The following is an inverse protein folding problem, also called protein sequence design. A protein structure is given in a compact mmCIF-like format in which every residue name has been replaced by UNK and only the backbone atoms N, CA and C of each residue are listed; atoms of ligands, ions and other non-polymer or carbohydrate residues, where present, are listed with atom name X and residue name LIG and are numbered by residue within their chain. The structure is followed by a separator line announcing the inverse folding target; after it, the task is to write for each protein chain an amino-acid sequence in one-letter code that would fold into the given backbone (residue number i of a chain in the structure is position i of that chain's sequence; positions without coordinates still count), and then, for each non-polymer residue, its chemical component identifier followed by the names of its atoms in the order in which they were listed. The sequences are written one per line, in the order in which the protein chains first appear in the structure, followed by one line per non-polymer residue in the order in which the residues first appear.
data_IF_728323654506
#
_entry.id   IF_728323654506
#
_cell.length_a   1.000
_cell.length_b   1.000
_cell.length_c   1.000
_cell.angle_alpha   90.00
_cell.angle_beta   90.00
_cell.angle_gamma   90.00
#
_symmetry.space_group_name_H-M   'P 1'
#
loop_
_entity.id
_entity.type
_entity.pdbx_description
1 polymer ?
#
# COMPACT_ATOMS: atom_id res chain seq x y z
N UNK A 1 -2.43 18.47 18.41
CA UNK A 1 -2.25 17.26 18.10
C UNK A 1 -3.69 17.49 17.25
N UNK A 2 -4.28 18.32 17.08
CA UNK A 2 -5.88 18.44 16.45
C UNK A 2 -6.03 17.81 14.89
N UNK A 3 -4.84 18.51 14.10
CA UNK A 3 -5.29 18.49 12.83
C UNK A 3 -5.49 17.44 12.01
N UNK A 4 -4.75 16.23 12.47
CA UNK A 4 -4.38 14.77 11.71
C UNK A 4 -6.09 14.26 11.60
N UNK A 5 -6.88 14.30 12.47
CA UNK A 5 -8.44 13.50 12.95
C UNK A 5 -9.01 14.23 11.45
N UNK A 6 -9.45 15.36 11.64
CA UNK A 6 -9.70 15.90 10.14
C UNK A 6 -9.57 14.95 8.75
N UNK A 7 -8.42 15.29 8.40
CA UNK A 7 -7.84 14.62 7.30
C UNK A 7 -8.45 12.73 7.14
N UNK A 8 -8.29 12.51 7.74
CA UNK A 8 -8.54 10.72 7.70
C UNK A 8 -10.15 11.05 7.59
N UNK A 9 -10.87 11.89 8.27
CA UNK A 9 -12.54 11.90 8.13
C UNK A 9 -12.92 12.74 6.79
N UNK A 10 -12.00 13.38 5.96
CA UNK A 10 -11.85 13.67 4.62
C UNK A 10 -11.68 12.75 3.68
N UNK A 11 -10.46 12.06 3.88
CA UNK A 11 -10.08 10.82 3.64
C UNK A 11 -10.93 9.77 2.78
N UNK A 12 -11.85 9.11 3.77
CA UNK A 12 -12.86 8.25 4.29
C UNK A 12 -14.02 8.30 3.24
N UNK A 13 -14.32 10.10 3.70
CA UNK A 13 -15.62 10.67 2.58
C UNK A 13 -14.89 10.05 1.37
N UNK A 14 -13.96 10.95 0.95
CA UNK A 14 -13.81 10.88 -0.52
C UNK A 14 -13.32 9.58 -1.12
N UNK A 15 -13.23 8.34 -0.26
CA UNK A 15 -12.86 6.94 -0.65
C UNK A 15 -14.03 6.73 -0.86
N UNK A 16 -15.36 6.87 0.02
CA UNK A 16 -16.27 6.34 -0.16
C UNK A 16 -17.06 6.37 -0.93
N UNK A 17 -16.70 7.55 -1.38
CA UNK A 17 -17.41 8.13 -3.17
C UNK A 17 -17.31 7.04 -4.21
N UNK A 18 -16.01 6.69 -3.88
CA UNK A 18 -15.43 6.12 -5.27
C UNK A 18 -15.68 4.67 -5.72
N UNK A 19 -16.20 4.29 -6.66
CA UNK A 19 -16.71 3.17 -7.33
C UNK A 19 -15.50 1.92 -8.23
N UNK A 20 -15.46 0.76 -7.42
CA UNK A 20 -14.52 -0.08 -8.36
C UNK A 20 -14.96 -0.68 -9.28
N UNK A 21 -14.62 -0.91 -10.77
CA UNK A 21 -15.58 -2.02 -11.10
C UNK A 21 -14.38 -2.96 -11.64
N UNK A 22 -14.97 -4.56 -11.83
CA UNK A 22 -13.54 -5.39 -12.44
C UNK A 22 -12.90 -5.36 -13.43
N UNK A 23 -13.61 -4.04 -14.56
CA UNK A 23 -12.67 -3.63 -15.31
C UNK A 23 -11.35 -2.42 -14.36
N UNK A 24 -11.77 -1.69 -13.90
CA UNK A 24 -10.64 -1.18 -12.87
C UNK A 24 -9.92 -1.79 -12.31
N UNK A 25 -10.73 -2.67 -11.35
CA UNK A 25 -9.44 -4.33 -10.93
C UNK A 25 -8.29 -4.61 -11.88
N UNK A 26 -8.93 -4.54 -12.87
CA UNK A 26 -7.94 -5.65 -13.60
C UNK A 26 -6.53 -4.74 -14.16
N UNK A 27 -7.09 -3.64 -14.84
CA UNK A 27 -6.27 -1.96 -15.07
C UNK A 27 -4.89 -1.72 -13.97
N UNK A 28 -5.95 -1.86 -12.91
CA UNK A 28 -5.03 -1.78 -11.54
C UNK A 28 -3.92 -2.81 -11.24
N UNK A 29 -4.53 -4.22 -11.39
CA UNK A 29 -3.21 -4.86 -11.66
C UNK A 29 -2.15 -4.57 -12.66
N UNK A 30 -2.53 -4.34 -13.80
CA UNK A 30 -1.03 -3.72 -14.34
C UNK A 30 -0.62 -2.67 -14.42
N UNK A 31 -0.99 -1.55 -13.50
CA UNK A 31 -0.65 -0.57 -13.25
C UNK A 31 0.25 -0.74 -11.63
N UNK A 32 0.14 -1.91 -10.68
CA UNK A 32 0.48 -2.38 -9.38
C UNK A 32 1.72 -3.27 -10.59
N UNK A 33 1.79 -3.64 -11.18
CA UNK A 33 2.76 -4.26 -12.05
C UNK A 33 3.99 -3.79 -11.77
N UNK A 34 3.61 -2.44 -13.38
CA UNK A 34 4.59 -1.39 -13.39
C UNK A 34 5.28 -0.48 -12.19
N UNK A 35 4.54 -0.23 -11.45
CA UNK A 35 4.95 0.69 -9.60
C UNK A 35 5.87 -0.07 -9.16
N UNK A 36 5.32 -1.78 -9.06
CA UNK A 36 6.19 -2.93 -8.69
C UNK A 36 7.51 -2.81 -9.09
N UNK A 37 7.60 -2.39 -10.57
CA UNK A 37 9.07 -3.12 -10.87
C UNK A 37 9.48 -2.03 -10.52
N UNK A 38 9.43 -0.42 -10.96
CA UNK A 38 9.55 0.87 -11.14
C UNK A 38 10.48 0.98 -9.40
N UNK A 39 9.37 0.65 -8.70
CA UNK A 39 9.93 0.57 -6.86
C UNK A 39 10.92 -0.44 -6.77
N UNK A 40 10.93 -1.36 -6.96
CA UNK A 40 12.01 -2.48 -6.93
C UNK A 40 13.39 -1.80 -7.76
N UNK A 41 13.11 -1.43 -8.68
CA UNK A 41 14.40 -0.74 -9.75
C UNK A 41 15.33 0.19 -8.85
N UNK A 42 14.56 0.76 -8.54
CA UNK A 42 15.03 2.25 -7.49
C UNK A 42 15.24 1.60 -5.95
N UNK A 43 14.97 1.00 -5.69
CA UNK A 43 15.44 0.46 -4.27
C UNK A 43 16.62 -0.35 -4.38
N UNK A 44 16.52 -1.49 -5.43
CA UNK A 44 17.75 -2.08 -5.90
C UNK A 44 18.84 -0.84 -6.38
N UNK A 45 18.72 0.08 -7.13
CA UNK A 45 20.06 1.21 -7.33
C UNK A 45 19.95 2.41 -6.42
N UNK A 46 19.07 2.53 -5.51
CA UNK A 46 19.12 4.22 -4.97
C UNK A 46 19.47 3.59 -3.21
N UNK A 47 18.51 2.29 -2.92
CA UNK A 47 18.80 2.17 -1.20
C UNK A 47 19.10 0.58 -1.32
N UNK A 48 20.04 0.38 -1.53
CA UNK A 48 20.49 -1.70 -1.15
C UNK A 48 20.69 -1.35 -0.12
N UNK A 49 19.63 -1.93 0.75
CA UNK A 49 19.82 -2.22 2.06
C UNK A 49 20.17 -3.24 2.17
N UNK A 50 21.44 -3.63 3.61
CA UNK A 50 22.41 -5.00 4.08
C UNK A 50 21.22 -5.78 4.19
N UNK A 51 22.19 -6.76 4.66
CA UNK A 51 21.64 -8.18 4.85
C UNK A 51 20.67 -7.83 6.01
N UNK A 52 19.70 -8.72 6.07
CA UNK A 52 18.56 -8.71 6.80
C UNK A 52 17.76 -7.86 7.39
N UNK A 53 18.24 -6.10 6.30
CA UNK A 53 17.88 -5.12 5.96
C UNK A 53 16.62 -5.25 5.32
N UNK A 54 15.47 -4.32 5.05
CA UNK A 54 14.08 -3.91 4.34
C UNK A 54 14.34 -2.40 3.74
N UNK A 55 13.96 -2.47 2.55
CA UNK A 55 14.02 -1.01 1.30
C UNK A 55 12.53 -1.09 1.54
N UNK A 56 11.89 -0.24 1.45
CA UNK A 56 10.57 0.35 1.29
C UNK A 56 10.99 0.11 -0.18
N UNK A 57 9.71 0.01 -0.95
CA UNK A 57 9.38 -0.18 -2.71
C UNK A 57 8.43 0.94 -2.40
N UNK A 58 7.53 1.10 -2.02
CA UNK A 58 6.40 2.21 -1.66
C UNK A 58 4.89 1.66 -0.95
N UNK A 59 4.21 2.83 -1.25
CA UNK A 59 2.73 2.45 -0.87
C UNK A 59 1.76 2.20 -2.18
N UNK A 60 1.31 1.19 -2.44
CA UNK A 60 0.86 0.43 -3.83
C UNK A 60 -0.67 0.76 -3.71
N UNK A 61 -1.77 1.41 -4.38
CA UNK A 61 -2.82 0.52 -4.44
C UNK A 61 -3.58 0.24 -5.71
N UNK A 62 -4.27 -0.66 -5.71
CA UNK A 62 -5.07 -1.32 -6.67
C UNK A 62 -6.28 -1.79 -5.98
N UNK A 63 -6.95 -1.22 -7.03
CA UNK A 63 -8.58 -1.46 -6.90
C UNK A 63 -8.80 -0.62 -5.68
N UNK A 64 -9.60 -1.96 -4.59
CA UNK A 64 -9.85 -1.38 -3.11
C UNK A 64 -8.55 -1.99 -2.32
N UNK A 65 -7.28 -2.51 -2.82
CA UNK A 65 -6.32 -2.59 -1.93
C UNK A 65 -5.66 -1.81 -1.66
N UNK A 66 -5.33 -1.33 -0.57
CA UNK A 66 -4.00 -0.32 0.24
C UNK A 66 -2.82 -1.31 0.38
N UNK A 67 -1.58 -1.31 -0.16
CA UNK A 67 -0.61 -1.98 0.65
C UNK A 67 0.40 -1.31 0.40
N UNK A 68 1.46 -1.81 1.83
CA UNK A 68 2.92 -1.19 1.92
C UNK A 68 4.11 -2.25 1.14
N UNK A 69 4.89 -2.27 0.39
CA UNK A 69 5.30 -3.19 -0.21
C UNK A 69 7.12 -2.77 0.33
N UNK A 70 7.67 -4.52 0.60
CA UNK A 70 9.09 -4.06 0.79
C UNK A 70 9.93 -5.06 0.34
N UNK A 71 11.54 -4.53 0.08
CA UNK A 71 12.21 -5.61 -0.44
C UNK A 71 13.01 -6.03 1.09
N UNK A 72 13.08 -7.08 0.91
CA UNK A 72 14.28 -7.71 1.85
C UNK A 72 15.34 -8.58 1.73
N UNK A 73 16.68 -8.04 1.92
CA UNK A 73 18.06 -9.11 1.32
C UNK A 73 18.54 -9.97 2.43
N UNK A 74 18.08 -11.21 1.47
CA UNK A 74 18.31 -12.45 2.68
C UNK A 74 20.18 -12.52 2.99
N UNK A 75 20.43 -13.13 4.24
CA UNK A 75 21.42 -13.79 3.82
C UNK A 75 22.39 -14.28 2.72
N UNK A 76 21.52 -14.93 1.65
CA UNK A 76 22.20 -15.72 0.64
C UNK A 76 21.76 -14.89 -0.45
N UNK A 77 21.87 -13.14 -0.65
CA UNK A 77 22.10 -11.98 -1.49
C UNK A 77 20.89 -12.05 -2.31
N UNK A 78 19.54 -12.95 -1.85
CA UNK A 78 18.40 -12.60 -2.62
C UNK A 78 17.53 -11.95 -1.89
N UNK A 79 17.05 -11.05 -2.63
CA UNK A 79 15.61 -9.73 -2.81
C UNK A 79 14.44 -10.94 -2.56
N UNK A 80 14.10 -11.06 -1.40
CA UNK A 80 12.41 -10.88 -1.41
C UNK A 80 11.75 -10.14 -1.42
N UNK A 81 10.50 -9.95 -2.30
CA UNK A 81 9.63 -8.90 -2.19
C UNK A 81 8.38 -9.79 -0.71
N UNK A 82 7.55 -8.63 -0.25
CA UNK A 82 6.67 -8.95 0.66
C UNK A 82 5.70 -7.76 0.60
N UNK A 83 4.34 -7.70 1.22
CA UNK A 83 2.94 -7.07 1.39
C UNK A 83 3.65 -7.06 2.86
N UNK A 84 4.11 -5.72 3.47
CA UNK A 84 4.22 -6.28 4.69
C UNK A 84 3.26 -5.22 5.55
N UNK A 85 2.41 -4.63 5.42
CA UNK A 85 1.05 -4.55 5.05
C UNK A 85 0.07 -4.27 4.16
N UNK A 86 -1.09 -4.58 4.40
CA UNK A 86 -2.53 -4.37 3.52
C UNK A 86 -3.44 -4.38 4.07
N UNK A 87 -4.43 -3.45 4.07
CA UNK A 87 -6.33 -3.00 3.81
C UNK A 87 -6.74 -2.92 2.65
N UNK A 88 -7.95 -2.87 3.06
CA UNK A 88 -9.36 -2.42 2.08
C UNK A 88 -9.43 -1.39 2.43
N UNK A 89 -9.49 -0.27 1.11
CA UNK A 89 -9.87 0.87 1.20
C UNK A 89 -11.51 0.83 1.27
N UNK A 90 -12.32 1.55 2.22
CA UNK A 90 -13.68 1.53 2.53
C UNK A 90 -13.92 2.21 1.42
N UNK A 91 -14.37 1.60 0.26
CA UNK A 91 -15.30 2.16 -0.60
C UNK A 91 -16.87 1.53 -0.34
N UNK A 92 -17.64 2.95 -0.25
CA UNK A 92 -19.14 2.03 0.35
C UNK A 92 -19.38 2.30 1.77
N UNK A 93 -20.41 2.03 2.25
CA UNK A 93 -21.03 1.55 3.54
C UNK A 93 -20.13 0.34 3.89
N UNK A 94 -19.30 0.16 4.71
CA UNK A 94 -18.52 -1.06 4.69
C UNK A 94 -18.24 -1.35 6.25
N UNK A 95 -17.96 -2.40 6.79
CA UNK A 95 -18.76 -2.53 8.35
C UNK A 95 -17.50 -1.93 9.02
N UNK A 96 -17.54 -1.46 10.22
CA UNK A 96 -16.70 -0.47 11.05
C UNK A 96 -15.40 -1.26 11.60
N UNK A 97 -15.39 -2.18 11.64
CA UNK A 97 -14.20 -3.24 11.35
C UNK A 97 -13.67 -2.85 10.29
N UNK A 98 -13.48 -2.70 8.71
CA UNK A 98 -12.84 -2.22 7.97
C UNK A 98 -11.82 -0.96 7.86
N UNK A 99 -12.94 0.10 8.57
CA UNK A 99 -12.78 1.39 8.64
C UNK A 99 -11.33 1.70 9.60
N UNK A 100 -11.72 0.72 10.76
CA UNK A 100 -11.05 0.93 12.01
C UNK A 100 -9.28 0.09 11.52
N UNK A 101 -9.59 -0.77 10.51
CA UNK A 101 -8.40 -1.74 10.15
C UNK A 101 -7.66 -0.23 8.91
N UNK A 102 -8.33 0.15 8.23
CA UNK A 102 -7.63 1.17 7.21
C UNK A 102 -6.88 2.38 7.81
N UNK A 103 -7.62 3.13 8.84
CA UNK A 103 -6.91 4.03 9.68
C UNK A 103 -5.92 3.86 10.14
N UNK A 104 -6.09 2.61 11.40
CA UNK A 104 -4.68 1.98 11.47
C UNK A 104 -3.42 2.00 10.94
N UNK A 105 -4.17 1.01 9.58
CA UNK A 105 -2.97 0.89 8.33
C UNK A 105 -2.66 2.74 8.10
N UNK A 106 -3.38 3.67 7.63
CA UNK A 106 -2.99 4.68 7.67
C UNK A 106 -1.63 5.38 8.40
N UNK A 107 -2.12 4.97 10.10
CA UNK A 107 -0.83 5.54 11.53
C UNK A 107 -0.01 4.73 10.99
N UNK A 108 0.39 3.92 10.18
CA UNK A 108 1.81 2.80 10.18
C UNK A 108 2.49 3.44 9.13
N UNK A 109 1.77 3.95 8.19
CA UNK A 109 2.55 4.27 6.85
C UNK A 109 2.67 6.00 7.25
#
# INVERSE_FOLDING_TARGET
MKHGKKNYELLYAECSRSTCTTRKEKNDGVKLWHETNDGMYWTHKSCKSDKDEFGIIGIQVAGKKLCLSILIRDMSEIHHYYHFHESEIPIQQLSPSVVTKFVETLLIL
#
